data_IF_733854927900
#
_entry.id   IF_733854927900
#
_cell.length_a   1.000
_cell.length_b   1.000
_cell.length_c   1.000
_cell.angle_alpha   90.00
_cell.angle_beta   90.00
_cell.angle_gamma   90.00
#
_symmetry.space_group_name_H-M   'P 1'
#
loop_
_entity.id
_entity.type
_entity.pdbx_description
1 polymer ?
#
# COMPACT_ATOMS: atom_id res chain seq x y z
N UNK A 1 15.17 0.22 14.14
CA UNK A 1 14.01 0.14 13.51
C UNK A 1 14.14 -0.32 11.86
N UNK A 2 13.30 -1.30 11.60
CA UNK A 2 13.26 -2.18 10.71
C UNK A 2 13.01 -1.57 9.43
N UNK A 3 14.36 -1.12 8.67
CA UNK A 3 13.39 -0.16 7.31
C UNK A 3 14.48 -0.95 5.99
N UNK A 4 14.15 -2.34 6.13
CA UNK A 4 14.10 -3.08 4.82
C UNK A 4 13.79 -2.48 3.35
N UNK A 5 14.04 -2.63 2.68
CA UNK A 5 13.45 -2.20 1.37
C UNK A 5 11.72 -3.02 1.23
N UNK A 6 10.76 -2.73 1.19
CA UNK A 6 9.75 -2.42 1.20
C UNK A 6 9.45 -4.42 -0.05
N UNK A 7 9.67 -4.94 -0.42
CA UNK A 7 9.76 -6.12 -0.44
C UNK A 7 8.07 -6.65 -0.77
N UNK A 8 7.47 -7.26 -1.87
CA UNK A 8 6.25 -8.11 -1.66
C UNK A 8 5.03 -7.00 -2.00
N UNK A 9 5.46 -5.62 -1.58
CA UNK A 9 4.33 -4.33 -2.16
C UNK A 9 3.95 -4.69 -3.22
N UNK A 10 2.65 -4.87 -3.65
CA UNK A 10 1.43 -3.90 -4.41
C UNK A 10 1.63 -2.89 -4.84
N UNK A 11 1.02 -2.29 -5.76
CA UNK A 11 0.44 -1.10 -5.99
C UNK A 11 -0.97 -0.85 -5.49
N UNK A 12 -1.81 -1.97 -4.88
CA UNK A 12 -3.07 -1.67 -3.82
C UNK A 12 -2.03 -1.21 -2.29
N UNK A 13 -1.23 -1.61 -1.64
CA UNK A 13 -0.13 -1.88 -0.68
C UNK A 13 -0.17 -0.17 -0.46
N UNK A 14 0.33 0.94 -1.52
CA UNK A 14 0.39 1.81 -1.16
C UNK A 14 -0.97 3.11 -1.51
N UNK A 15 -1.66 2.47 -2.41
CA UNK A 15 -2.96 2.75 -2.63
C UNK A 15 -4.10 2.87 -1.26
N UNK A 16 -3.80 1.82 -0.77
CA UNK A 16 -4.12 1.89 0.93
C UNK A 16 -3.99 3.06 1.83
N UNK A 17 -2.73 2.99 1.67
CA UNK A 17 -1.95 3.79 2.60
C UNK A 17 -2.39 5.31 2.48
N UNK A 18 -2.62 6.00 0.95
CA UNK A 18 -3.29 7.18 1.30
C UNK A 18 -4.39 7.36 1.08
N UNK A 19 -5.81 6.03 1.02
CA UNK A 19 -6.84 6.52 1.43
C UNK A 19 -7.14 7.06 2.52
N UNK A 20 -6.44 7.10 3.86
CA UNK A 20 -6.77 7.43 5.78
C UNK A 20 -5.63 9.07 5.21
N UNK A 21 -4.83 9.03 4.33
CA UNK A 21 -4.22 10.39 4.14
C UNK A 21 -4.81 11.45 3.45
N UNK A 22 -4.43 11.03 2.43
CA UNK A 22 -5.58 11.99 1.43
C UNK A 22 -6.86 12.27 1.61
N UNK A 23 -7.79 10.85 2.07
CA UNK A 23 -9.05 10.85 2.44
C UNK A 23 -9.81 10.35 0.55
N UNK A 24 -8.62 10.11 -0.47
CA UNK A 24 -9.07 9.61 -1.70
C UNK A 24 -8.97 8.21 -1.77
N UNK A 25 -9.96 7.62 -1.33
CA UNK A 25 -10.18 5.80 -2.01
C UNK A 25 -10.28 5.70 -3.48
N UNK A 26 -10.16 6.48 -4.15
CA UNK A 26 -10.28 6.32 -5.47
C UNK A 26 -9.12 5.30 -5.83
N UNK A 27 -8.05 5.41 -6.15
CA UNK A 27 -6.96 4.55 -6.53
C UNK A 27 -6.75 3.21 -6.35
N UNK A 28 -7.04 3.55 -5.06
CA UNK A 28 -7.88 1.86 -4.24
C UNK A 28 -8.71 1.37 -4.92
N UNK A 29 -9.51 1.56 -5.39
CA UNK A 29 -10.87 1.29 -5.62
C UNK A 29 -10.64 0.82 -7.35
N UNK A 30 -10.27 1.90 -8.44
CA UNK A 30 -9.61 1.65 -9.31
C UNK A 30 -8.53 0.19 -9.58
N UNK A 31 -7.64 0.23 -8.32
CA UNK A 31 -6.73 -1.09 -8.59
C UNK A 31 -7.69 -1.80 -8.31
N UNK A 32 -8.21 -2.62 -7.62
CA UNK A 32 -9.39 -3.55 -6.99
C UNK A 32 -10.33 -3.63 -8.19
N UNK A 33 -10.98 -3.07 -9.11
CA UNK A 33 -11.45 -3.42 -10.07
C UNK A 33 -10.87 -3.82 -11.12
N UNK A 34 -9.41 -3.47 -11.03
CA UNK A 34 -8.35 -4.19 -12.22
C UNK A 34 -7.93 -5.54 -12.11
N UNK A 35 -8.55 -5.70 -10.77
CA UNK A 35 -8.57 -7.11 -10.87
C UNK A 35 -7.04 -7.21 -9.57
N UNK A 36 -6.55 -6.25 -8.70
CA UNK A 36 -5.95 -6.28 -7.81
C UNK A 36 -6.14 -6.93 -6.32
N UNK A 37 -5.93 -7.74 -6.42
CA UNK A 37 -6.18 -8.12 -4.84
C UNK A 37 -5.41 -7.52 -3.33
N UNK A 38 -6.95 -7.58 -3.20
CA UNK A 38 -6.52 -6.74 -1.13
C UNK A 38 -6.30 -7.49 -0.26
N UNK A 39 -6.47 -9.10 -0.42
CA UNK A 39 -5.77 -10.02 0.54
C UNK A 39 -4.81 -10.62 0.25
N UNK A 40 -3.64 -10.06 -0.56
CA UNK A 40 -2.35 -10.34 -0.90
C UNK A 40 -1.28 -9.70 -0.20
N UNK A 41 -0.34 -10.14 0.69
CA UNK A 41 0.33 -9.72 2.02
C UNK A 41 1.55 -9.34 1.11
N UNK A 42 2.19 -8.40 1.59
CA UNK A 42 3.68 -7.96 1.66
C UNK A 42 4.60 -8.88 2.17
N UNK A 43 5.78 -9.02 1.98
CA UNK A 43 6.87 -9.82 2.76
C UNK A 43 6.99 -9.58 4.44
N UNK A 44 6.53 -8.39 4.62
CA UNK A 44 5.93 -7.85 6.12
C UNK A 44 4.93 -8.98 6.83
N UNK A 45 4.22 -9.37 5.86
CA UNK A 45 2.94 -10.23 6.31
C UNK A 45 1.53 -9.08 6.17
N UNK A 46 1.84 -8.46 5.56
CA UNK A 46 0.96 -7.14 5.95
C UNK A 46 0.23 -7.08 4.60
N UNK A 47 -1.33 -6.93 4.74
CA UNK A 47 -2.31 -6.67 3.39
C UNK A 47 -2.39 -5.52 3.28
N UNK A 48 -2.77 -5.06 1.91
CA UNK A 48 -3.53 -3.77 1.71
C UNK A 48 -4.50 -3.28 2.58
N UNK A 49 -5.23 -4.14 3.03
CA UNK A 49 -6.68 -4.20 4.46
C UNK A 49 -5.72 -3.51 5.55
N UNK A 50 -4.54 -4.02 6.32
CA UNK A 50 -3.86 -4.31 7.36
C UNK A 50 -3.27 -2.73 6.97
N UNK A 51 -3.03 -2.41 5.86
CA UNK A 51 -2.09 -0.86 5.35
C UNK A 51 -3.27 -0.08 5.76
N UNK A 52 -4.47 0.09 5.10
CA UNK A 52 -5.47 0.43 4.81
C UNK A 52 -5.89 1.03 6.52
N UNK A 53 -6.03 0.08 7.36
CA UNK A 53 -6.52 0.27 8.74
C UNK A 53 -5.11 0.85 9.70
N UNK A 54 -4.11 0.78 9.31
CA UNK A 54 -2.77 1.06 9.62
C UNK A 54 -1.57 2.11 9.01
N UNK A 55 -1.99 2.97 8.55
CA UNK A 55 -0.57 3.67 7.41
C UNK A 55 0.47 3.60 7.78
N UNK A 56 0.65 3.45 8.84
CA UNK A 56 1.88 3.79 9.38
C UNK A 56 2.94 2.97 9.74
N UNK A 57 2.41 1.21 8.81
CA UNK A 57 2.50 -0.22 8.30
C UNK A 57 3.39 0.37 6.99
N UNK A 58 3.44 1.11 6.45
CA UNK A 58 4.17 1.41 5.34
C UNK A 58 4.69 2.59 5.34
N UNK A 59 6.47 2.91 4.64
CA UNK A 59 6.89 4.29 4.60
C UNK A 59 6.43 4.82 3.32
N UNK A 60 5.57 5.28 3.03
CA UNK A 60 4.85 6.15 1.71
C UNK A 60 5.90 7.11 1.66
N UNK A 61 6.95 7.74 2.31
CA UNK A 61 7.84 8.81 1.47
C UNK A 61 9.33 7.89 0.74
N UNK A 62 9.18 6.52 0.93
CA UNK A 62 10.45 6.03 -0.14
C UNK A 62 9.26 5.69 -1.26
N UNK A 63 7.98 5.54 -1.20
CA UNK A 63 7.24 4.85 -2.70
C UNK A 63 6.80 6.39 -3.38
N UNK A 64 7.56 7.33 -3.13
CA UNK A 64 7.52 8.71 -4.40
C UNK A 64 8.91 8.33 -5.23
N UNK A 65 10.10 8.05 -4.41
CA UNK A 65 10.89 6.94 -5.26
C UNK A 65 10.94 6.78 -6.50
N UNK A 66 10.32 5.56 -6.83
CA UNK A 66 9.96 4.10 -7.48
C UNK A 66 9.18 4.62 -8.68
N UNK A 67 8.29 6.08 -9.25
CA UNK A 67 8.24 5.74 -10.74
C UNK A 67 8.79 6.77 -11.24
N UNK A 68 10.32 6.54 -11.54
CA UNK A 68 11.20 7.57 -12.49
C UNK A 68 11.24 6.72 -13.95
#
# INVERSE_FOLDING_TARGET
MKTGPAEGRTALHYAAARCNLDGDPTMFYMLSEKGAKDDLPDHEGFTPLDIRQNPSLIDLERARCQNK
#
